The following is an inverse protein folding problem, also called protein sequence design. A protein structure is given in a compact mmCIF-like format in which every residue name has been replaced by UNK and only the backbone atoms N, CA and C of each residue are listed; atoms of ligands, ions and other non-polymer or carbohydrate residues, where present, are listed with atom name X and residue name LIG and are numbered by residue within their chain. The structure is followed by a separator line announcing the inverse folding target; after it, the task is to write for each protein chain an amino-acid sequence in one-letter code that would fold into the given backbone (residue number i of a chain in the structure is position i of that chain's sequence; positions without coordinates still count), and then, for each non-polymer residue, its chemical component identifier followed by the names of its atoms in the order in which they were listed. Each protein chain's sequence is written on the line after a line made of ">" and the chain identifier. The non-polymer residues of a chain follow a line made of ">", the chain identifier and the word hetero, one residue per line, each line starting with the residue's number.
data_IF_684764301807
#
_entry.id   IF_684764301807
#
_cell.length_a   1.000
_cell.length_b   1.000
_cell.length_c   1.000
_cell.angle_alpha   90.00
_cell.angle_beta   90.00
_cell.angle_gamma   90.00
#
_symmetry.space_group_name_H-M   'P 1'
#
loop_
_entity.id
_entity.type
_entity.pdbx_description
1 polymer ?
#
# COMPACT_ATOMS: atom_id res chain seq x y z
N UNK A 1 52.12 42.38 18.56
CA UNK A 1 50.93 41.67 19.63
C UNK A 1 49.72 41.80 19.05
N UNK A 2 49.21 42.43 17.70
CA UNK A 2 47.79 42.98 17.37
C UNK A 2 47.53 41.87 16.36
N UNK A 3 48.50 40.92 16.19
CA UNK A 3 48.10 39.98 14.88
C UNK A 3 47.79 38.39 15.61
N UNK A 4 48.53 38.41 16.79
CA UNK A 4 48.05 37.10 17.36
C UNK A 4 46.97 36.73 18.04
N UNK A 5 45.69 37.80 18.17
CA UNK A 5 44.69 37.26 18.83
C UNK A 5 43.59 37.08 17.72
N UNK A 6 43.84 37.24 16.58
CA UNK A 6 43.28 37.40 15.13
C UNK A 6 43.12 35.72 14.94
N UNK A 7 44.47 34.81 14.99
CA UNK A 7 44.41 33.39 14.76
C UNK A 7 43.82 33.09 15.79
N UNK A 8 43.52 33.29 16.79
CA UNK A 8 42.64 32.67 18.09
C UNK A 8 41.06 32.68 18.22
N UNK A 9 40.95 33.88 17.25
CA UNK A 9 39.50 33.77 16.94
C UNK A 9 38.07 33.35 15.82
N UNK A 10 39.64 33.17 14.58
CA UNK A 10 38.97 32.60 14.03
C UNK A 10 39.16 30.61 13.61
N UNK A 11 40.08 30.27 14.57
CA UNK A 11 40.04 28.88 15.29
C UNK A 11 38.67 28.36 15.60
N UNK A 12 38.22 29.47 16.60
CA UNK A 12 36.90 29.61 17.32
C UNK A 12 35.80 29.37 17.02
N UNK A 13 35.55 30.06 15.75
CA UNK A 13 34.50 29.79 14.59
C UNK A 13 34.38 28.52 13.71
N UNK A 14 35.61 27.76 13.30
CA UNK A 14 35.67 26.51 13.00
C UNK A 14 35.22 25.43 13.63
N UNK A 15 35.18 25.14 15.29
CA UNK A 15 34.70 24.38 16.17
C UNK A 15 33.33 24.34 16.61
N UNK A 16 32.34 25.42 15.50
CA UNK A 16 30.68 25.49 15.94
C UNK A 16 30.47 25.31 14.54
N UNK A 17 30.73 25.22 13.39
CA UNK A 17 30.03 24.55 12.39
C UNK A 17 29.46 23.53 12.69
N UNK A 18 28.29 23.15 11.90
CA UNK A 18 27.16 22.18 12.21
C UNK A 18 27.93 20.98 11.59
N UNK A 19 28.72 20.02 11.61
CA UNK A 19 29.25 18.77 11.31
C UNK A 19 28.04 18.21 10.53
N UNK A 20 27.82 18.44 9.05
CA UNK A 20 27.34 17.78 7.82
C UNK A 20 27.21 16.67 8.26
N UNK A 21 26.23 16.09 8.52
CA UNK A 21 26.17 14.38 8.83
C UNK A 21 25.86 13.74 7.16
N UNK A 22 27.14 13.07 7.20
CA UNK A 22 27.84 12.31 5.95
C UNK A 22 26.72 11.13 6.04
N UNK A 23 25.64 11.13 5.31
CA UNK A 23 24.80 10.11 5.51
C UNK A 23 26.03 9.11 4.65
N UNK A 24 26.33 8.17 5.73
CA UNK A 24 26.93 6.63 5.88
C UNK A 24 26.13 5.86 4.98
N UNK A 25 26.40 5.60 3.68
CA UNK A 25 26.45 4.44 2.45
C UNK A 25 25.62 3.30 3.01
N UNK A 26 26.13 3.04 4.22
CA UNK A 26 25.26 1.67 5.32
C UNK A 26 23.87 1.45 5.71
N UNK A 27 23.49 2.64 5.27
CA UNK A 27 21.63 2.59 6.08
C UNK A 27 20.74 1.99 4.80
N UNK A 28 21.11 2.80 3.58
CA UNK A 28 20.92 2.17 2.57
C UNK A 28 21.05 0.43 2.11
N UNK A 29 22.72 -0.25 2.44
CA UNK A 29 22.34 -1.52 2.55
C UNK A 29 21.60 -2.47 3.46
N UNK A 30 21.15 -1.51 4.53
CA UNK A 30 20.38 -2.56 5.79
C UNK A 30 19.31 -3.25 4.94
N UNK A 31 18.22 -2.78 4.40
CA UNK A 31 17.27 -2.98 3.42
C UNK A 31 17.21 -3.52 1.89
N UNK A 32 18.13 -3.96 1.26
CA UNK A 32 18.84 -4.37 0.49
C UNK A 32 17.48 -5.87 -0.02
N UNK A 33 17.69 -6.50 1.24
CA UNK A 33 17.78 -7.73 1.25
C UNK A 33 16.15 -8.17 1.96
N UNK A 34 15.73 -6.67 2.11
CA UNK A 34 14.44 -7.14 2.36
C UNK A 34 13.49 -6.90 1.26
N UNK A 35 11.85 -7.89 2.29
CA UNK A 35 11.01 -7.65 0.79
C UNK A 35 10.34 -7.22 0.29
N UNK A 36 10.61 -7.34 -1.02
CA UNK A 36 10.22 -6.33 -1.60
C UNK A 36 11.08 -5.72 -2.66
N UNK A 37 12.60 -5.94 -2.50
CA UNK A 37 13.32 -5.36 -3.00
C UNK A 37 13.82 -6.80 -4.46
N UNK A 38 13.58 -6.65 -5.14
CA UNK A 38 13.47 -7.65 -6.69
C UNK A 38 13.90 -7.01 -7.50
N UNK A 39 14.61 -8.18 -8.93
CA UNK A 39 14.86 -7.79 -10.04
C UNK A 39 13.85 -7.60 -10.63
N UNK A 40 13.83 -6.01 -11.64
CA UNK A 40 14.57 -5.31 -12.31
C UNK A 40 15.12 -4.22 -11.29
N UNK A 41 14.89 -3.62 -10.56
CA UNK A 41 15.09 -2.42 -10.10
C UNK A 41 15.84 -2.71 -8.63
N UNK A 42 15.59 -3.45 -8.15
CA UNK A 42 16.18 -3.80 -6.96
C UNK A 42 15.50 -3.11 -5.19
N UNK A 43 16.42 -2.39 -4.60
CA UNK A 43 16.01 -1.81 -3.49
C UNK A 43 15.99 -0.27 -4.39
N UNK A 44 14.48 0.29 -4.04
CA UNK A 44 14.05 1.32 -5.03
C UNK A 44 13.51 2.19 -3.41
N UNK A 45 14.06 3.32 -3.68
CA UNK A 45 14.03 4.85 -2.20
C UNK A 45 14.76 5.99 -2.91
N UNK A 46 14.03 6.30 -4.02
CA UNK A 46 14.58 7.70 -4.54
C UNK A 46 14.33 8.89 -3.51
N UNK A 47 13.66 8.98 -2.37
CA UNK A 47 13.22 10.56 -2.24
C UNK A 47 13.99 9.81 -0.42
N UNK A 48 15.09 8.76 0.08
CA UNK A 48 15.67 8.96 1.43
C UNK A 48 14.53 8.90 2.52
N UNK A 49 13.26 8.35 1.98
CA UNK A 49 12.34 7.40 2.71
C UNK A 49 13.11 7.21 4.35
N UNK A 50 13.65 5.69 3.85
CA UNK A 50 13.92 4.51 5.35
C UNK A 50 15.78 5.08 5.19
N UNK A 51 16.24 6.20 4.73
CA UNK A 51 17.54 6.45 4.93
C UNK A 51 18.42 6.89 6.32
N UNK A 52 16.96 6.95 7.30
CA UNK A 52 17.93 6.73 8.55
C UNK A 52 17.70 5.93 9.19
N UNK A 53 17.58 4.54 8.54
CA UNK A 53 17.70 3.13 9.26
C UNK A 53 17.06 3.22 10.30
N UNK A 54 15.71 3.34 10.98
CA UNK A 54 14.57 3.68 11.74
C UNK A 54 13.70 2.24 11.19
N UNK A 55 14.11 1.27 11.91
CA UNK A 55 13.16 -0.12 11.75
C UNK A 55 11.63 0.26 11.77
N UNK A 56 11.36 1.06 13.00
CA UNK A 56 10.07 0.98 13.43
C UNK A 56 9.41 1.64 11.93
N UNK A 57 9.86 2.79 11.57
CA UNK A 57 9.54 3.39 10.28
C UNK A 57 9.60 2.45 9.31
N UNK A 58 10.43 1.52 8.93
CA UNK A 58 10.23 0.84 7.97
C UNK A 58 9.24 0.24 7.72
N UNK A 59 9.10 -0.92 9.14
CA UNK A 59 7.49 -1.58 9.75
C UNK A 59 6.47 -1.01 9.18
N UNK A 60 6.45 0.22 9.82
CA UNK A 60 5.18 0.73 9.52
C UNK A 60 5.01 1.32 7.83
N UNK A 61 5.90 1.79 7.05
CA UNK A 61 5.58 1.79 5.73
C UNK A 61 5.22 0.47 4.71
N UNK A 62 6.09 -0.58 5.63
CA UNK A 62 5.77 -1.96 5.33
C UNK A 62 3.93 -2.10 5.18
N UNK A 63 3.76 -2.04 6.19
CA UNK A 63 2.35 -2.69 6.47
C UNK A 63 1.01 -1.49 5.63
N UNK A 64 1.69 -0.09 5.63
CA UNK A 64 1.14 0.59 4.68
C UNK A 64 1.03 0.17 3.09
N UNK A 65 2.12 -0.11 3.04
CA UNK A 65 2.10 -0.31 1.55
C UNK A 65 1.35 -1.75 0.75
N UNK A 66 1.50 -2.55 2.02
CA UNK A 66 0.72 -4.14 2.29
C UNK A 66 -0.87 -3.63 2.00
N UNK A 67 -1.24 -3.11 2.96
CA UNK A 67 -2.49 -2.61 3.31
C UNK A 67 -3.50 -1.72 2.07
N UNK A 68 -2.64 -0.74 1.25
CA UNK A 68 -2.88 0.08 0.33
C UNK A 68 -2.76 -1.12 -0.91
N UNK A 69 -1.89 -1.67 -1.11
CA UNK A 69 -1.76 -3.04 -2.15
C UNK A 69 -3.10 -3.95 -2.10
N UNK A 70 -3.64 -4.21 -1.23
CA UNK A 70 -4.43 -5.27 -1.21
C UNK A 70 -6.01 -4.62 -1.45
N UNK A 71 -6.28 -3.54 -0.78
CA UNK A 71 -7.24 -2.72 -1.37
C UNK A 71 -7.40 -2.60 -2.78
N UNK A 72 -6.48 -1.99 -2.81
CA UNK A 72 -5.99 -1.89 -4.63
C UNK A 72 -6.26 -2.85 -5.76
N UNK A 73 -5.75 -4.06 -5.14
CA UNK A 73 -6.23 -5.42 -5.73
C UNK A 73 -7.68 -5.79 -6.02
N UNK A 74 -8.06 -5.99 -4.45
CA UNK A 74 -9.91 -6.18 -4.47
C UNK A 74 -10.33 -5.54 -5.70
N UNK A 75 -10.13 -3.55 -5.38
CA UNK A 75 -10.54 -2.62 -5.91
C UNK A 75 -10.38 -3.03 -7.63
N UNK A 76 -9.12 -3.27 -8.38
CA UNK A 76 -8.85 -3.46 -9.58
C UNK A 76 -9.62 -5.02 -9.95
N UNK A 77 -9.99 -5.67 -9.31
CA UNK A 77 -10.68 -7.05 -9.57
C UNK A 77 -11.97 -6.99 -9.18
N UNK A 78 -12.69 -6.23 -8.51
CA UNK A 78 -13.84 -5.57 -8.71
C UNK A 78 -13.99 -4.91 -9.43
N UNK A 79 -13.47 -3.72 -10.08
CA UNK A 79 -13.98 -3.02 -11.24
C UNK A 79 -13.70 -3.82 -12.56
N UNK A 80 -13.25 -4.22 -12.93
CA UNK A 80 -12.82 -5.67 -13.98
C UNK A 80 -13.75 -6.73 -14.15
N UNK A 81 -14.67 -7.10 -12.93
CA UNK A 81 -15.70 -7.94 -12.77
C UNK A 81 -17.01 -7.10 -13.02
N UNK A 82 -16.96 -6.01 -12.39
CA UNK A 82 -18.29 -4.77 -13.09
C UNK A 82 -17.72 -4.57 -14.58
N UNK A 83 -17.08 -4.35 -15.08
CA UNK A 83 -17.18 -3.51 -16.14
C UNK A 83 -17.45 -4.50 -17.39
N UNK A 84 -16.74 -5.74 -17.04
CA UNK A 84 -17.23 -7.24 -17.71
C UNK A 84 -19.15 -7.61 -17.22
N UNK A 85 -19.98 -6.79 -16.79
CA UNK A 85 -21.29 -7.59 -17.08
C UNK A 85 -21.62 -8.19 -15.79
N UNK A 86 -20.67 -8.44 -15.14
CA UNK A 86 -21.10 -9.71 -13.86
C UNK A 86 -21.44 -9.09 -12.83
N UNK A 87 -22.79 -9.51 -13.09
CA UNK A 87 -24.40 -8.59 -11.57
C UNK A 87 -24.52 -9.95 -10.68
N UNK A 88 -25.06 -9.40 -9.20
CA UNK A 88 -25.32 -10.49 -8.66
C UNK A 88 -26.69 -10.55 -9.17
N UNK A 89 -27.62 -11.50 -8.80
CA UNK A 89 -28.86 -11.56 -9.35
C UNK A 89 -29.89 -11.14 -7.80
N UNK A 90 -30.83 -10.18 -8.67
CA UNK A 90 -31.76 -9.54 -7.43
C UNK A 90 -31.67 -8.06 -7.64
N UNK A 91 -32.52 -7.53 -6.43
CA UNK A 91 -32.32 -6.22 -5.83
C UNK A 91 -31.17 -6.03 -4.89
N UNK A 92 -30.94 -4.64 -4.86
CA UNK A 92 -30.23 -4.06 -3.66
C UNK A 92 -31.22 -3.60 -2.74
N UNK A 93 -32.13 -3.44 -2.98
CA UNK A 93 -33.24 -2.73 -1.99
C UNK A 93 -34.29 -4.00 -1.77
N UNK A 94 -35.71 -3.20 -0.91
CA UNK A 94 -37.07 -3.61 -1.16
C UNK A 94 -37.60 -3.19 -1.93
N UNK A 95 -36.94 -1.81 -2.61
CA UNK A 95 -38.27 -0.86 -3.40
C UNK A 95 -37.53 -1.14 -4.59
N UNK A 96 -37.17 -1.84 -5.13
CA UNK A 96 -37.02 -2.81 -6.46
C UNK A 96 -36.05 -2.45 -7.47
N UNK A 97 -35.06 -1.78 -6.97
CA UNK A 97 -33.47 -1.31 -7.88
C UNK A 97 -32.69 -2.41 -8.00
N UNK A 98 -32.13 -2.96 -9.24
CA UNK A 98 -32.11 -4.06 -9.18
C UNK A 98 -30.36 -4.19 -9.53
N UNK A 99 -29.63 -4.86 -9.06
CA UNK A 99 -28.26 -5.09 -9.36
C UNK A 99 -27.34 -4.62 -10.53
N UNK A 100 -28.36 -5.34 -11.66
CA UNK A 100 -27.80 -5.02 -13.43
C UNK A 100 -28.11 -3.06 -13.63
N UNK A 101 -28.68 -2.76 -12.54
CA UNK A 101 -28.68 -1.06 -13.28
C UNK A 101 -28.21 -0.31 -12.83
N UNK A 102 -27.36 -0.94 -11.68
CA UNK A 102 -26.13 0.31 -11.49
C UNK A 102 -24.54 0.28 -12.15
N UNK A 103 -24.32 0.82 -12.69
CA UNK A 103 -23.39 1.55 -13.71
C UNK A 103 -22.08 0.91 -12.88
N UNK A 104 -21.02 0.29 -14.25
CA UNK A 104 -19.87 0.19 -13.52
C UNK A 104 -18.98 1.26 -13.84
N UNK A 105 -18.17 1.74 -12.50
CA UNK A 105 -18.11 3.66 -12.20
C UNK A 105 -17.62 3.72 -10.99
N UNK A 106 -16.85 4.64 -10.66
CA UNK A 106 -17.90 5.71 -9.67
C UNK A 106 -18.99 5.99 -9.68
N UNK A 107 -19.85 6.35 -10.76
CA UNK A 107 -21.04 6.46 -10.73
C UNK A 107 -21.78 5.30 -9.94
N UNK A 108 -21.20 4.15 -9.92
CA UNK A 108 -21.85 3.23 -9.03
C UNK A 108 -22.02 3.76 -7.55
N UNK A 109 -20.71 4.49 -6.88
CA UNK A 109 -20.98 4.18 -5.64
C UNK A 109 -22.41 6.02 -5.10
N UNK A 110 -22.95 6.20 -6.12
CA UNK A 110 -23.57 7.53 -6.37
C UNK A 110 -25.19 7.02 -6.34
N UNK A 111 -25.12 5.73 -6.79
CA UNK A 111 -26.59 4.67 -7.43
C UNK A 111 -26.70 3.80 -5.80
N UNK A 112 -25.79 3.73 -5.19
CA UNK A 112 -26.04 2.61 -3.82
C UNK A 112 -26.73 3.71 -2.89
N UNK A 113 -27.72 2.93 -2.32
CA UNK A 113 -28.67 3.91 -1.00
C UNK A 113 -27.51 4.23 0.10
N UNK A 114 -27.85 5.40 0.29
CA UNK A 114 -27.03 5.99 1.44
C UNK A 114 -26.95 5.16 2.62
N UNK A 115 -28.00 4.60 3.05
CA UNK A 115 -28.02 3.67 3.89
C UNK A 115 -26.94 2.51 4.09
N UNK A 116 -27.33 1.93 2.49
CA UNK A 116 -26.05 0.69 2.43
C UNK A 116 -24.63 0.95 2.41
N UNK A 117 -24.36 2.04 1.75
CA UNK A 117 -22.96 2.81 1.75
C UNK A 117 -22.32 3.03 4.01
N UNK A 118 -23.51 3.40 4.76
CA UNK A 118 -23.11 3.65 5.81
C UNK A 118 -23.16 2.36 6.46
N UNK A 119 -23.71 0.98 6.06
CA UNK A 119 -24.00 0.02 7.07
C UNK A 119 -22.09 -0.54 6.15
N UNK A 120 -22.04 -0.47 4.79
CA UNK A 120 -20.29 -0.81 4.72
C UNK A 120 -19.65 -0.20 5.30
N UNK A 121 -19.85 1.10 5.31
CA UNK A 121 -18.30 1.67 6.41
C UNK A 121 -18.23 1.11 7.24
N UNK A 122 -19.42 1.23 8.19
CA UNK A 122 -19.52 0.50 9.92
C UNK A 122 -18.63 -0.69 9.88
N UNK A 123 -19.52 -1.69 9.00
CA UNK A 123 -18.95 -2.87 8.77
C UNK A 123 -17.07 -3.09 8.60
N UNK A 124 -16.57 -2.16 7.68
CA UNK A 124 -15.23 -1.90 7.54
C UNK A 124 -14.61 -1.23 8.59
N UNK A 125 -15.01 -0.72 9.18
CA UNK A 125 -14.63 0.55 10.09
C UNK A 125 -14.56 -0.52 11.81
N UNK A 126 -16.01 -1.38 11.77
CA UNK A 126 -15.39 -2.10 12.84
C UNK A 126 -14.54 -3.16 12.73
N UNK A 127 -14.77 -4.26 11.26
CA UNK A 127 -13.21 -4.99 11.09
C UNK A 127 -12.01 -3.92 11.26
N UNK A 128 -11.71 -2.98 11.01
CA UNK A 128 -10.52 -1.88 11.43
C UNK A 128 -10.14 -2.30 12.27
N UNK A 129 -11.21 -1.67 13.04
CA UNK A 129 -10.43 -1.57 14.92
C UNK A 129 -10.45 -3.16 15.54
N UNK A 130 -11.25 -4.04 15.02
CA UNK A 130 -11.26 -5.04 16.24
C UNK A 130 -10.92 -6.51 15.62
N UNK A 131 -10.55 -6.41 14.20
CA UNK A 131 -10.45 -7.58 13.97
C UNK A 131 -8.59 -7.55 12.90
N UNK A 132 -8.98 -6.21 11.93
CA UNK A 132 -6.99 -6.71 11.26
C UNK A 132 -6.03 -5.87 12.23
N UNK A 133 -6.50 -6.11 13.53
CA UNK A 133 -5.12 -5.86 14.25
C UNK A 133 -3.98 -7.10 14.36
N UNK A 134 -3.21 -6.76 14.71
CA UNK A 134 -2.12 -7.68 14.99
C UNK A 134 -2.22 -8.21 16.89
N UNK A 135 -3.40 -9.31 16.83
CA UNK A 135 -3.65 -9.50 18.78
C UNK A 135 -2.93 -10.46 19.22
N UNK A 136 -1.82 -11.02 18.24
CA UNK A 136 -1.50 -12.65 19.37
C UNK A 136 -0.09 -12.36 18.80
N UNK A 137 0.21 -11.25 18.33
CA UNK A 137 2.37 -11.28 17.50
C UNK A 137 1.78 -11.97 16.25
N UNK A 138 1.69 -11.87 14.87
CA UNK A 138 1.52 -12.20 13.59
C UNK A 138 3.22 -12.62 13.55
N UNK A 139 3.39 -13.58 12.64
CA UNK A 139 5.05 -13.87 12.24
C UNK A 139 5.21 -12.95 11.27
N UNK A 140 4.53 -12.26 10.78
CA UNK A 140 4.93 -10.63 10.02
C UNK A 140 3.87 -9.92 9.99
N UNK A 141 4.48 -8.81 9.18
CA UNK A 141 3.47 -7.42 9.28
C UNK A 141 2.49 -7.70 8.48
N UNK A 142 1.29 -7.65 8.86
CA UNK A 142 -0.22 -7.43 8.26
C UNK A 142 -0.49 -8.90 8.15
N UNK A 143 0.25 -9.87 9.07
CA UNK A 143 -0.78 -11.49 9.30
C UNK A 143 -2.23 -11.07 10.28
N UNK A 144 -2.81 -11.62 9.76
CA UNK A 144 -4.30 -11.16 10.08
C UNK A 144 -4.99 -12.62 10.72
N UNK A 145 -4.42 -13.77 10.48
CA UNK A 145 -4.82 -14.87 10.53
C UNK A 145 -5.26 -15.15 11.80
N UNK A 146 -4.28 -14.57 12.96
CA UNK A 146 -4.03 -14.34 13.80
C UNK A 146 -4.59 -16.16 14.80
N UNK A 147 -3.96 -16.96 14.09
CA UNK A 147 -4.06 -18.14 14.78
C UNK A 147 -5.51 -18.88 14.28
N UNK A 148 -6.45 -18.43 13.57
CA UNK A 148 -7.76 -19.13 13.91
C UNK A 148 -8.00 -19.42 12.42
N UNK A 149 -7.40 -18.70 11.04
CA UNK A 149 -7.46 -19.63 10.04
C UNK A 149 -6.01 -19.78 9.48
N UNK A 150 -6.03 -21.04 8.94
CA UNK A 150 -4.69 -21.61 8.67
C UNK A 150 -5.29 -22.38 7.10
N UNK A 151 -5.20 -21.22 5.98
CA UNK A 151 -5.12 -22.22 4.30
C UNK A 151 -4.09 -22.98 4.21
N UNK A 152 -3.15 -23.80 4.98
CA UNK A 152 -2.24 -24.38 4.68
C UNK A 152 -0.72 -23.52 4.42
N UNK A 153 -0.85 -22.43 5.05
CA UNK A 153 0.11 -21.21 5.26
C UNK A 153 1.34 -22.16 6.01
N UNK A 154 0.99 -23.35 7.49
CA UNK A 154 1.83 -23.23 8.03
C UNK A 154 2.85 -24.57 7.31
N UNK A 155 2.30 -24.87 6.30
CA UNK A 155 2.89 -26.32 5.82
C UNK A 155 3.75 -25.94 4.73
N UNK A 156 4.05 -24.80 3.98
CA UNK A 156 4.60 -24.40 3.65
C UNK A 156 6.08 -24.02 3.94
N UNK A 157 7.98 -23.81 3.27
CA UNK A 157 8.73 -23.77 3.54
C UNK A 157 8.97 -22.21 3.66
N UNK A 158 9.89 -21.48 4.32
CA UNK A 158 10.20 -20.64 4.71
C UNK A 158 10.53 -19.72 3.63
N UNK A 159 11.28 -20.51 2.06
CA UNK A 159 11.42 -19.65 1.01
C UNK A 159 9.93 -19.61 0.02
N UNK A 160 9.39 -20.47 0.16
CA UNK A 160 8.48 -20.31 -0.47
C UNK A 160 7.35 -19.17 0.35
N UNK A 161 7.24 -18.93 1.74
CA UNK A 161 6.12 -17.94 2.17
C UNK A 161 6.95 -16.93 1.94
N UNK A 162 8.39 -16.39 1.94
CA UNK A 162 9.13 -15.23 0.99
C UNK A 162 8.25 -15.07 -0.31
N UNK A 163 8.71 -16.03 -0.80
CA UNK A 163 8.63 -15.59 -2.30
C UNK A 163 6.73 -15.20 -2.83
N UNK A 164 5.55 -15.98 -1.68
CA UNK A 164 4.34 -15.44 -1.80
C UNK A 164 4.45 -13.92 -1.19
N UNK A 165 5.01 -13.95 -0.51
CA UNK A 165 4.99 -12.34 0.12
C UNK A 165 5.14 -11.74 -0.66
N UNK A 166 5.99 -11.81 -1.79
CA UNK A 166 7.07 -10.97 -2.20
C UNK A 166 6.31 -10.88 -3.84
N UNK A 167 4.88 -11.92 -4.46
CA UNK A 167 3.99 -12.01 -5.14
C UNK A 167 2.94 -11.31 -4.92
N UNK A 168 2.44 -11.19 -3.29
CA UNK A 168 1.43 -10.03 -3.28
C UNK A 168 1.66 -9.02 -3.71
N UNK A 169 3.44 -8.42 -2.78
CA UNK A 169 3.74 -7.09 -2.65
C UNK A 169 3.67 -6.16 -3.57
N UNK A 170 4.18 -7.00 -4.79
CA UNK A 170 4.42 -6.81 -6.15
C UNK A 170 2.65 -6.57 -7.09
N UNK A 171 2.23 -7.55 -6.90
CA UNK A 171 1.04 -7.45 -7.23
C UNK A 171 0.30 -6.35 -6.85
N UNK A 172 0.31 -6.04 -5.72
CA UNK A 172 -0.25 -5.06 -5.00
C UNK A 172 0.02 -3.81 -5.54
N UNK A 173 1.41 -3.40 -5.53
CA UNK A 173 2.31 -2.20 -6.52
C UNK A 173 1.66 -2.16 -7.76
N UNK A 174 1.43 -3.17 -8.56
CA UNK A 174 1.00 -3.19 -10.33
C UNK A 174 -0.45 -2.96 -9.67
N UNK A 175 -1.10 -3.22 -9.27
CA UNK A 175 -3.04 -2.95 -8.62
C UNK A 175 -2.84 -1.97 -8.01
N UNK A 176 -2.32 -0.87 -7.40
CA UNK A 176 -2.27 0.78 -7.54
C UNK A 176 -2.30 1.08 -8.39
N UNK A 177 -1.30 1.05 -9.49
CA UNK A 177 -0.97 1.34 -10.17
C UNK A 177 -2.42 1.59 -11.89
N UNK A 178 -3.03 0.32 -11.76
CA UNK A 178 -3.98 0.06 -12.61
C UNK A 178 -5.01 0.52 -12.31
N UNK A 179 -5.32 0.76 -10.96
CA UNK A 179 -7.01 0.78 -10.25
C UNK A 179 -6.67 2.79 -10.56
N UNK A 180 -5.48 3.01 -9.73
CA UNK A 180 -5.07 4.89 -10.39
C UNK A 180 -5.23 5.31 -12.00
N UNK A 181 -4.71 4.00 -12.66
CA UNK A 181 -5.37 4.29 -14.20
C UNK A 181 -6.72 4.16 -15.08
N UNK A 182 -7.32 3.44 -14.76
CA UNK A 182 -8.84 3.66 -14.37
C UNK A 182 -9.68 4.80 -14.34
N UNK A 183 -9.12 4.86 -12.78
CA UNK A 183 -9.93 6.10 -12.00
C UNK A 183 -9.69 7.29 -12.80
N UNK A 184 -8.20 7.35 -13.15
CA UNK A 184 -8.18 9.24 -13.65
C UNK A 184 -8.64 8.63 -15.50
N UNK A 185 -8.40 7.34 -15.84
CA UNK A 185 -9.38 7.06 -17.52
C UNK A 185 -10.62 7.93 -17.59
N UNK A 186 -11.56 7.39 -16.63
CA UNK A 186 -12.60 7.18 -16.64
C UNK A 186 -13.15 8.79 -16.38
N UNK A 187 -12.35 9.67 -15.32
CA UNK A 187 -12.41 11.08 -14.96
C UNK A 187 -12.13 12.27 -16.76
N UNK A 188 -10.77 11.47 -17.14
CA UNK A 188 -10.62 12.13 -18.17
C UNK A 188 -11.61 11.48 -19.43
N UNK A 189 -12.87 10.97 -19.62
CA UNK A 189 -13.66 10.87 -20.62
C UNK A 189 -12.91 9.68 -21.61
N UNK A 190 -11.89 9.30 -21.57
CA UNK A 190 -11.15 8.73 -22.07
C UNK A 190 -11.71 7.09 -22.42
N UNK A 191 -11.35 6.32 -23.22
CA UNK A 191 -11.54 4.70 -23.60
C UNK A 191 -10.90 4.35 -22.25
N UNK A 192 -11.57 3.39 -21.55
CA UNK A 192 -10.84 2.63 -20.18
C UNK A 192 -9.89 1.65 -21.18
N UNK A 193 -8.78 1.67 -20.84
CA UNK A 193 -7.74 0.65 -21.82
C UNK A 193 -8.38 -0.88 -21.53
N UNK A 194 -9.35 -1.34 -21.27
CA UNK A 194 -9.94 -2.72 -20.77
C UNK A 194 -11.16 -2.80 -21.96
N UNK A 195 -11.43 -1.48 -22.30
CA UNK A 195 -12.36 -1.74 -23.57
C UNK A 195 -11.14 -1.38 -24.89
N UNK A 196 -10.37 -2.71 -25.47
CA UNK A 196 -10.13 -2.72 -26.67
C UNK A 196 -10.87 -2.33 -27.28
N UNK A 197 -10.71 -1.16 -28.08
CA UNK A 197 -11.79 -0.75 -28.97
C UNK A 197 -12.26 -1.83 -30.29
N UNK A 198 -13.22 -2.19 -29.93
CA UNK A 198 -13.97 -2.74 -30.90
C UNK A 198 -14.67 -1.96 -32.14
#
# INVERSE_FOLDING_TARGET
>A
MKLAIATTLIASAAAFAPASKVATNSALKAFEGELGSQPPIGFWDPLGLVEDGDQKKFDRLRYVELKHGRIAMLAFMGRTVTQAGIRLPGNIDYEGHSFADIPAGFDAVSQVPGAGLLQLFAFIGFLEIFVMKDITGGEFIGDFRNGFIDFGWDTFDEETKLQKRAIELNNGRAAQMGILGLMVHEKLGTAVPLEGSL
#
